data_IF_048100218539
#
_entry.id   IF_048100218539
#
_cell.length_a   1.000
_cell.length_b   1.000
_cell.length_c   1.000
_cell.angle_alpha   90.00
_cell.angle_beta   90.00
_cell.angle_gamma   90.00
#
_symmetry.space_group_name_H-M   'P 1'
#
loop_
_entity.id
_entity.type
_entity.pdbx_description
1 polymer ?
#
# COMPACT_ATOMS: atom_id res chain seq x y z
N UNK A 1 24.84 41.82 -48.22
CA UNK A 1 24.93 40.85 -47.43
C UNK A 1 26.35 41.69 -46.73
N UNK A 2 26.88 41.10 -45.17
CA UNK A 2 26.36 40.43 -44.33
C UNK A 2 25.67 40.54 -43.10
N UNK A 3 25.37 39.31 -42.53
CA UNK A 3 24.00 38.81 -41.47
C UNK A 3 24.54 39.27 -39.97
N UNK A 4 24.31 39.43 -39.10
CA UNK A 4 24.58 39.32 -38.23
C UNK A 4 23.35 39.03 -36.95
N UNK A 5 22.97 38.21 -36.42
CA UNK A 5 22.01 38.02 -35.85
C UNK A 5 22.08 37.68 -34.20
N UNK A 6 21.44 38.55 -33.74
CA UNK A 6 21.69 38.17 -32.03
C UNK A 6 20.00 38.84 -31.29
N UNK A 7 19.49 38.10 -30.51
CA UNK A 7 19.58 37.06 -29.99
C UNK A 7 18.12 36.69 -29.39
N UNK A 8 17.48 35.49 -29.45
CA UNK A 8 16.42 35.34 -29.17
C UNK A 8 16.81 34.87 -27.56
N UNK A 9 16.32 35.82 -27.05
CA UNK A 9 16.19 35.23 -25.24
C UNK A 9 15.38 34.49 -24.79
N UNK A 10 15.87 32.97 -24.68
CA UNK A 10 14.56 31.98 -24.50
C UNK A 10 14.95 32.04 -23.09
N UNK A 11 13.38 32.43 -22.59
CA UNK A 11 13.18 32.17 -21.07
C UNK A 11 13.19 31.17 -20.69
N UNK A 12 13.97 30.49 -19.91
CA UNK A 12 13.65 28.90 -19.45
C UNK A 12 13.01 28.65 -18.03
N UNK A 13 12.10 28.48 -18.42
CA UNK A 13 11.01 28.45 -17.03
C UNK A 13 11.48 27.61 -16.53
N UNK A 14 12.15 27.87 -14.91
CA UNK A 14 12.29 26.16 -13.86
C UNK A 14 10.99 25.23 -14.26
N UNK A 15 11.13 24.24 -14.68
CA UNK A 15 10.77 23.19 -14.39
C UNK A 15 10.13 22.48 -12.58
N UNK A 16 8.76 22.71 -11.94
CA UNK A 16 8.95 22.53 -10.73
C UNK A 16 9.41 21.27 -10.71
N UNK A 17 9.68 21.33 -9.25
CA UNK A 17 10.23 19.81 -8.80
C UNK A 17 9.36 19.04 -8.48
N UNK A 18 9.22 17.68 -9.49
CA UNK A 18 8.90 16.56 -9.56
C UNK A 18 8.95 15.97 -7.87
N UNK A 19 8.07 16.30 -7.32
CA UNK A 19 7.91 15.64 -5.48
C UNK A 19 8.27 13.66 -5.92
N UNK A 20 9.70 13.33 -5.74
CA UNK A 20 10.22 11.94 -5.56
C UNK A 20 9.18 11.61 -4.63
N UNK A 21 8.55 10.00 -4.92
CA UNK A 21 7.53 9.35 -4.06
C UNK A 21 8.22 9.16 -3.11
N UNK A 22 8.62 9.33 -1.74
CA UNK A 22 9.81 8.57 -0.79
C UNK A 22 9.30 6.89 -0.85
N UNK A 23 10.09 6.69 -1.07
CA UNK A 23 10.55 5.09 -1.63
C UNK A 23 10.02 5.03 0.42
N UNK A 24 9.58 4.46 0.48
CA UNK A 24 8.39 4.09 1.72
C UNK A 24 9.48 3.04 2.51
N UNK A 25 9.93 3.66 3.56
CA UNK A 25 11.05 3.25 4.06
C UNK A 25 10.86 1.61 4.06
N UNK A 26 12.14 0.43 4.32
CA UNK A 26 12.01 -0.65 4.20
C UNK A 26 11.38 -1.66 6.09
N UNK A 27 10.39 -0.91 6.12
CA UNK A 27 9.64 -1.61 7.10
C UNK A 27 9.38 -3.27 6.51
N UNK A 28 10.36 -4.36 7.13
CA UNK A 28 9.28 -5.51 6.50
C UNK A 28 7.74 -5.57 6.85
N UNK A 29 7.02 -6.00 6.16
CA UNK A 29 5.38 -5.92 5.58
C UNK A 29 5.21 -7.34 5.61
N UNK A 30 3.78 -7.82 7.07
CA UNK A 30 3.61 -8.79 6.91
C UNK A 30 2.23 -9.03 6.20
N UNK A 31 1.73 -9.77 5.22
CA UNK A 31 0.58 -10.04 4.69
C UNK A 31 -0.27 -11.44 5.56
N UNK A 32 -0.97 -11.07 5.75
CA UNK A 32 -2.15 -11.60 6.48
C UNK A 32 -3.18 -12.11 5.61
N UNK A 33 -3.75 -13.43 5.38
CA UNK A 33 -4.79 -13.54 4.16
C UNK A 33 -5.88 -14.29 5.81
N UNK A 34 -6.96 -14.30 5.89
CA UNK A 34 -8.50 -14.03 6.33
C UNK A 34 -8.99 -14.89 5.57
N UNK A 35 -9.61 -15.55 5.96
CA UNK A 35 -11.19 -16.11 5.82
C UNK A 35 -12.15 -15.47 6.38
N UNK A 36 -13.26 -14.87 5.75
CA UNK A 36 -14.31 -14.06 6.84
C UNK A 36 -15.61 -14.40 5.89
N UNK A 37 -16.49 -14.33 7.02
CA UNK A 37 -18.04 -14.66 6.32
C UNK A 37 -19.38 -13.96 7.15
N UNK A 38 -20.69 -14.01 6.73
CA UNK A 38 -21.68 -13.79 8.10
C UNK A 38 -22.49 -15.01 7.95
N UNK A 39 -22.33 -15.77 7.34
CA UNK A 39 -22.78 -17.10 7.55
C UNK A 39 -22.03 -18.23 8.32
N UNK A 40 -22.63 -19.39 9.39
CA UNK A 40 -21.91 -20.00 9.68
C UNK A 40 -22.17 -20.82 9.03
N UNK A 41 -20.82 -21.96 8.44
CA UNK A 41 -20.22 -22.79 7.69
C UNK A 41 -21.25 -22.45 6.19
N UNK A 42 -21.38 -21.25 5.62
CA UNK A 42 -21.59 -20.54 4.51
C UNK A 42 -20.68 -20.06 3.39
N UNK A 43 -20.96 -18.84 2.70
CA UNK A 43 -20.37 -18.96 1.95
C UNK A 43 -18.53 -17.76 2.72
N UNK A 44 -17.62 -18.14 2.55
CA UNK A 44 -16.58 -17.31 2.98
C UNK A 44 -15.63 -17.11 1.87
N UNK A 45 -15.30 -15.69 1.97
CA UNK A 45 -14.13 -14.98 1.10
C UNK A 45 -13.05 -14.74 1.91
N UNK A 46 -11.99 -14.91 0.86
CA UNK A 46 -10.37 -14.62 1.26
C UNK A 46 -9.97 -12.95 1.36
N UNK A 47 -9.43 -12.45 2.57
CA UNK A 47 -9.32 -11.17 2.47
C UNK A 47 -7.90 -11.06 2.93
N UNK A 48 -6.80 -10.18 2.52
CA UNK A 48 -5.74 -9.71 2.22
C UNK A 48 -5.22 -8.32 3.39
N UNK A 49 -4.66 -8.32 4.48
CA UNK A 49 -4.37 -7.10 5.10
C UNK A 49 -2.86 -6.96 5.01
N UNK A 50 -2.11 -6.25 4.38
CA UNK A 50 -1.04 -5.83 4.61
C UNK A 50 -0.71 -4.88 6.17
N UNK A 51 0.29 -5.69 7.03
CA UNK A 51 0.23 -5.02 8.10
C UNK A 51 2.04 -4.13 7.83
N UNK A 52 1.94 -3.15 8.83
CA UNK A 52 3.71 -2.77 8.09
C UNK A 52 3.85 -2.71 9.77
N UNK A 53 4.42 -4.01 10.23
CA UNK A 53 5.18 -4.16 11.28
C UNK A 53 5.74 -5.46 11.07
N UNK A 54 6.63 -5.65 11.78
CA UNK A 54 7.80 -7.34 11.92
C UNK A 54 6.71 -8.40 12.86
N UNK A 55 5.68 -7.99 13.88
CA UNK A 55 5.39 -8.58 14.77
C UNK A 55 4.08 -9.30 14.05
N UNK A 56 4.18 -10.54 14.32
CA UNK A 56 2.79 -11.33 13.37
C UNK A 56 1.70 -11.48 14.07
N UNK A 57 1.47 -11.51 15.33
CA UNK A 57 0.63 -11.15 16.50
C UNK A 57 -0.06 -10.05 16.45
N UNK A 58 0.88 -9.15 16.09
CA UNK A 58 0.46 -7.79 15.85
C UNK A 58 -0.76 -7.53 14.74
N UNK A 59 0.02 -8.15 13.29
CA UNK A 59 -0.40 -8.15 12.42
C UNK A 59 -2.14 -8.91 12.14
N UNK A 60 -1.69 -10.01 12.77
CA UNK A 60 -3.34 -10.77 13.42
C UNK A 60 -4.30 -9.93 13.98
N UNK A 61 -4.04 -9.55 15.06
CA UNK A 61 -4.84 -8.54 15.92
C UNK A 61 -5.31 -7.25 14.75
N UNK A 62 -4.59 -6.55 14.39
CA UNK A 62 -4.81 -5.75 13.12
C UNK A 62 -5.68 -5.97 12.38
N UNK A 63 -5.33 -7.42 11.41
CA UNK A 63 -6.15 -8.16 10.52
C UNK A 63 -7.49 -8.36 11.04
N UNK A 64 -7.82 -8.65 11.81
CA UNK A 64 -9.10 -9.66 12.52
C UNK A 64 -9.90 -8.57 13.08
N UNK A 65 -9.22 -7.45 13.50
CA UNK A 65 -9.88 -5.84 14.06
C UNK A 65 -10.56 -5.43 12.34
N UNK A 66 -9.90 -5.53 11.54
CA UNK A 66 -10.20 -4.90 10.44
C UNK A 66 -11.45 -6.09 10.01
N UNK A 67 -11.28 -7.34 9.91
CA UNK A 67 -12.25 -8.51 9.60
C UNK A 67 -13.40 -8.00 10.20
N UNK A 68 -13.63 -8.02 11.37
CA UNK A 68 -14.78 -8.34 12.39
C UNK A 68 -15.27 -6.59 12.30
N UNK A 69 -15.02 -5.85 11.76
CA UNK A 69 -16.13 -4.50 11.58
C UNK A 69 -17.13 -4.45 10.50
N UNK A 70 -16.93 -5.52 9.54
CA UNK A 70 -17.86 -5.76 8.45
C UNK A 70 -18.39 -7.58 8.70
N UNK A 71 -17.32 -8.50 9.15
CA UNK A 71 -17.51 -10.06 8.94
C UNK A 71 -17.89 -10.43 10.19
N UNK A 72 -19.17 -11.31 10.73
CA UNK A 72 -19.47 -11.77 11.97
C UNK A 72 -18.31 -12.87 12.49
N UNK A 73 -17.58 -13.90 10.97
CA UNK A 73 -17.01 -14.73 11.11
C UNK A 73 -15.80 -14.77 10.99
N UNK A 74 -14.53 -14.70 11.41
CA UNK A 74 -12.99 -14.42 10.88
C UNK A 74 -11.96 -15.29 11.74
N UNK A 75 -11.36 -16.41 10.20
CA UNK A 75 -10.70 -16.62 10.81
C UNK A 75 -9.46 -16.60 10.16
N UNK A 76 -7.93 -16.93 10.48
CA UNK A 76 -7.00 -16.39 9.97
C UNK A 76 -5.94 -17.37 9.28
N UNK A 77 -5.79 -17.44 8.26
CA UNK A 77 -5.30 -18.06 7.57
C UNK A 77 -3.45 -18.72 7.57
N UNK A 78 -2.98 -17.27 6.70
CA UNK A 78 -1.75 -17.60 6.91
C UNK A 78 -1.15 -16.08 7.69
N UNK A 79 -0.20 -15.77 7.80
CA UNK A 79 0.66 -14.64 8.22
C UNK A 79 2.05 -15.43 7.56
N UNK A 80 2.54 -14.16 6.15
CA UNK A 80 4.03 -14.31 5.39
C UNK A 80 4.21 -13.39 4.97
N UNK A 81 5.76 -13.07 5.59
CA UNK A 81 6.16 -11.90 5.16
C UNK A 81 6.36 -11.58 3.39
N UNK A 82 6.42 -10.19 3.28
CA UNK A 82 6.63 -9.62 1.71
C UNK A 82 7.85 -8.66 1.35
#
# INVERSE_FOLDING_TARGET
VPKESIADTVVIHPKAPVKKRLAKAFTPRLRVVLRVGNEFEGETFEMTHEADTMSTLLAEQEATKAARKKFRYVEVVSVKPI
#
